data_IF_281531034441
#
_entry.id   IF_281531034441
#
_cell.length_a   1.000
_cell.length_b   1.000
_cell.length_c   1.000
_cell.angle_alpha   90.00
_cell.angle_beta   90.00
_cell.angle_gamma   90.00
#
_symmetry.space_group_name_H-M   'P 1'
#
loop_
_entity.id
_entity.type
_entity.pdbx_description
1 polymer ?
#
# COMPACT_ATOMS: atom_id res chain seq x y z
N UNK A 1 42.71 -30.03 18.21
CA UNK A 1 41.74 -29.55 16.86
C UNK A 1 40.94 -28.38 17.11
N UNK A 2 41.12 -27.61 17.39
CA UNK A 2 40.52 -26.27 17.09
C UNK A 2 41.16 -25.71 16.09
N UNK A 3 40.74 -24.77 15.14
CA UNK A 3 41.01 -23.77 13.92
C UNK A 3 40.20 -24.76 12.62
N UNK A 4 39.03 -23.75 12.61
CA UNK A 4 38.38 -23.94 11.28
C UNK A 4 36.93 -23.48 11.16
N UNK A 5 36.50 -22.70 11.93
CA UNK A 5 35.64 -21.25 11.96
C UNK A 5 36.50 -20.52 10.60
N UNK A 6 36.29 -20.60 9.15
CA UNK A 6 36.07 -20.00 8.39
C UNK A 6 34.87 -18.82 8.15
N UNK A 7 35.39 -17.73 8.68
CA UNK A 7 34.54 -16.32 8.69
C UNK A 7 34.31 -16.35 6.90
N UNK A 8 33.04 -16.45 6.11
CA UNK A 8 32.74 -16.47 5.38
C UNK A 8 32.61 -14.64 5.24
N UNK A 9 32.98 -14.09 5.09
CA UNK A 9 32.65 -12.63 4.84
C UNK A 9 31.86 -12.51 3.66
N UNK A 10 30.23 -12.49 4.28
CA UNK A 10 29.20 -12.51 3.23
C UNK A 10 29.62 -11.14 2.62
N UNK A 11 30.27 -10.82 1.48
CA UNK A 11 29.39 -9.77 1.21
C UNK A 11 28.52 -8.94 0.69
N UNK A 12 28.18 -8.30 1.48
CA UNK A 12 27.16 -6.93 1.93
C UNK A 12 26.34 -6.78 0.35
N UNK A 13 25.37 -7.17 0.53
CA UNK A 13 24.48 -6.81 -0.92
C UNK A 13 24.45 -5.47 -1.27
N UNK A 14 24.77 -4.69 -2.14
CA UNK A 14 24.22 -2.80 -2.02
C UNK A 14 22.67 -2.62 -2.14
N UNK A 15 21.99 -1.31 -2.23
CA UNK A 15 20.86 -1.31 -2.23
C UNK A 15 20.87 -1.59 -3.55
N UNK A 16 18.83 -1.94 -4.03
CA UNK A 16 18.66 -2.30 -5.38
C UNK A 16 18.90 -0.96 -6.26
N UNK A 17 18.95 -0.14 -6.03
CA UNK A 17 18.80 1.64 -6.37
C UNK A 17 19.76 1.91 -5.82
N UNK A 18 20.93 3.32 -6.38
CA UNK A 18 21.36 4.27 -5.73
C UNK A 18 20.75 4.96 -4.76
N UNK A 19 21.10 4.93 -3.68
CA UNK A 19 20.60 5.80 -2.70
C UNK A 19 20.91 7.29 -2.50
N UNK A 20 21.99 7.80 -3.73
CA UNK A 20 22.07 8.95 -4.05
C UNK A 20 20.84 9.54 -5.30
N UNK A 21 19.75 8.65 -5.73
CA UNK A 21 18.65 8.99 -6.22
C UNK A 21 17.55 9.45 -5.23
N UNK A 22 18.12 9.40 -3.95
CA UNK A 22 16.75 9.89 -3.01
C UNK A 22 17.44 10.92 -2.16
N UNK A 23 17.15 12.33 -2.26
CA UNK A 23 18.23 13.07 -1.57
C UNK A 23 18.07 13.30 -0.38
N UNK A 24 16.19 12.95 -0.13
CA UNK A 24 16.00 12.71 1.35
C UNK A 24 17.31 12.24 2.32
N UNK A 25 17.88 10.76 1.89
CA UNK A 25 18.97 9.44 2.71
C UNK A 25 19.87 9.99 2.48
N UNK A 26 20.24 11.27 1.78
CA UNK A 26 21.72 11.79 2.20
C UNK A 26 22.02 12.93 3.58
N UNK A 27 20.58 13.03 4.35
CA UNK A 27 20.57 13.34 5.92
C UNK A 27 21.59 12.55 6.48
N UNK A 28 22.21 13.77 7.96
CA UNK A 28 22.10 12.93 9.00
C UNK A 28 21.02 13.07 9.94
N UNK A 29 20.79 12.03 11.08
CA UNK A 29 20.15 12.63 12.12
C UNK A 29 20.84 12.25 12.98
N UNK A 30 20.90 13.18 13.91
CA UNK A 30 21.72 13.16 15.83
C UNK A 30 22.97 12.83 15.14
N UNK A 31 23.39 13.63 14.67
CA UNK A 31 24.59 12.79 13.51
C UNK A 31 25.28 11.72 13.18
N UNK A 32 24.36 11.22 12.67
CA UNK A 32 24.28 9.47 12.33
C UNK A 32 23.81 9.75 10.89
N UNK A 33 24.34 8.73 10.06
CA UNK A 33 23.74 8.48 8.94
C UNK A 33 22.02 8.23 9.08
N UNK A 34 21.15 9.12 8.26
CA UNK A 34 19.84 8.33 8.28
C UNK A 34 19.43 6.80 7.69
N UNK A 35 19.27 6.05 8.33
CA UNK A 35 18.53 4.86 8.14
C UNK A 35 17.01 4.61 8.13
N UNK A 36 16.58 4.68 6.83
CA UNK A 36 14.61 5.08 6.73
C UNK A 36 13.89 3.92 6.71
N UNK A 37 13.74 3.32 7.91
CA UNK A 37 12.71 1.85 7.73
C UNK A 37 11.26 2.07 7.97
N UNK A 38 10.77 3.06 7.60
CA UNK A 38 9.27 3.64 7.29
C UNK A 38 8.34 3.41 6.48
N UNK A 39 8.72 2.91 5.36
CA UNK A 39 8.68 2.74 3.97
C UNK A 39 6.90 2.77 3.78
N UNK A 40 6.55 1.51 4.38
CA UNK A 40 5.34 1.21 4.17
C UNK A 40 4.44 2.58 5.13
N UNK A 41 4.86 3.71 5.83
CA UNK A 41 3.71 4.10 5.86
C UNK A 41 4.26 5.34 4.82
N UNK A 42 5.68 5.99 4.84
CA UNK A 42 5.30 6.62 3.35
C UNK A 42 6.68 6.31 2.63
N UNK A 43 6.62 5.67 1.09
CA UNK A 43 8.06 5.78 0.97
C UNK A 43 8.82 7.21 0.52
N UNK A 44 10.18 7.16 0.09
CA UNK A 44 11.35 8.56 -0.31
C UNK A 44 11.15 8.50 -2.11
N UNK A 45 11.01 9.87 -2.03
CA UNK A 45 11.28 10.43 -3.57
C UNK A 45 12.50 10.13 -4.17
N UNK A 46 12.10 9.29 -5.50
CA UNK A 46 13.93 9.49 -6.61
C UNK A 46 13.87 10.93 -6.69
N UNK A 47 14.74 11.22 -7.58
CA UNK A 47 15.62 12.75 -7.88
C UNK A 47 14.15 12.93 -9.16
N UNK A 48 14.27 12.08 -10.03
CA UNK A 48 13.26 11.71 -11.24
C UNK A 48 11.99 12.27 -10.99
N UNK A 49 11.27 11.67 -10.07
CA UNK A 49 9.60 12.29 -9.73
C UNK A 49 10.09 13.59 -9.28
N UNK A 50 10.62 14.06 -8.41
CA UNK A 50 10.66 15.60 -7.74
C UNK A 50 10.94 16.31 -9.38
N UNK A 51 12.00 15.86 -9.76
CA UNK A 51 12.16 16.93 -11.73
C UNK A 51 10.87 17.14 -12.00
N UNK A 52 10.62 15.61 -12.14
CA UNK A 52 8.98 15.59 -13.08
C UNK A 52 8.18 16.54 -12.80
N UNK A 53 7.86 16.36 -11.47
CA UNK A 53 6.88 17.80 -10.56
C UNK A 53 7.03 19.22 -10.84
N UNK A 54 8.78 19.12 -10.67
CA UNK A 54 9.46 20.74 -11.08
C UNK A 54 9.22 20.96 -12.32
N UNK A 55 9.44 20.51 -13.19
CA UNK A 55 9.38 20.30 -14.82
C UNK A 55 7.92 20.84 -15.23
N UNK A 56 6.81 19.90 -14.69
CA UNK A 56 5.48 20.70 -14.82
C UNK A 56 5.38 21.79 -14.75
N UNK A 57 5.24 22.08 -13.38
CA UNK A 57 5.15 23.55 -12.79
C UNK A 57 5.72 24.70 -13.18
N UNK A 58 7.17 24.14 -13.48
CA UNK A 58 7.99 25.55 -14.82
C UNK A 58 7.82 25.96 -16.18
N UNK A 59 7.11 24.77 -16.57
CA UNK A 59 7.21 24.63 -18.29
C UNK A 59 5.72 24.26 -18.99
N UNK A 60 4.31 23.59 -17.78
CA UNK A 60 3.74 22.83 -18.80
C UNK A 60 2.23 23.43 -17.48
N UNK A 61 2.62 24.06 -16.60
CA UNK A 61 1.96 24.57 -15.87
C UNK A 61 0.54 25.04 -16.68
N UNK A 62 -0.89 24.21 -16.68
CA UNK A 62 -1.94 25.16 -16.85
C UNK A 62 -3.53 23.59 -16.23
N UNK A 63 -4.50 24.14 -16.11
CA UNK A 63 -5.95 23.74 -15.80
C UNK A 63 -6.40 22.52 -16.76
N UNK A 64 -6.37 21.40 -16.67
CA UNK A 64 -6.81 20.37 -17.99
C UNK A 64 -8.28 20.16 -18.22
N UNK A 65 -8.48 19.46 -19.25
CA UNK A 65 -9.94 18.96 -19.93
C UNK A 65 -10.77 19.81 -20.96
N UNK A 66 -10.00 21.94 -20.83
CA UNK A 66 -11.07 22.75 -21.15
C UNK A 66 -10.18 23.66 -21.77
N UNK A 67 -9.16 23.39 -21.33
CA UNK A 67 -8.37 24.87 -22.19
C UNK A 67 -7.96 24.39 -24.03
N UNK A 68 -7.93 25.23 -24.41
CA UNK A 68 -7.29 24.98 -26.02
C UNK A 68 -6.34 25.74 -26.25
N UNK A 69 -5.72 25.74 -26.19
CA UNK A 69 -4.17 26.82 -25.84
C UNK A 69 -2.84 25.77 -25.60
N UNK A 70 -1.52 25.93 -26.29
CA UNK A 70 -0.64 24.82 -26.61
C UNK A 70 -0.14 24.51 -24.72
N UNK A 71 -0.33 25.12 -23.88
CA UNK A 71 -0.07 24.82 -22.51
C UNK A 71 -1.06 23.88 -21.75
N UNK A 72 -1.80 23.95 -21.86
CA UNK A 72 -3.37 23.02 -21.89
C UNK A 72 -3.65 22.19 -22.01
N UNK A 73 -2.93 21.76 -23.52
CA UNK A 73 -2.70 20.76 -24.84
C UNK A 73 -1.97 19.87 -23.87
N UNK A 74 -0.82 20.74 -23.66
CA UNK A 74 0.53 19.76 -22.82
C UNK A 74 0.16 19.20 -21.45
N UNK A 75 -0.85 20.20 -21.08
CA UNK A 75 -0.74 19.48 -19.57
C UNK A 75 -1.93 18.29 -19.39
N UNK A 76 -2.55 18.18 -20.41
CA UNK A 76 -3.61 16.95 -20.85
C UNK A 76 -3.21 16.23 -21.43
N UNK A 77 -1.93 15.98 -21.93
CA UNK A 77 -0.71 15.30 -22.31
C UNK A 77 -0.23 14.53 -21.42
N UNK A 78 0.26 15.09 -20.45
CA UNK A 78 1.23 14.56 -19.28
C UNK A 78 -0.05 13.72 -18.57
N UNK A 79 -0.73 14.70 -18.11
CA UNK A 79 -2.18 14.58 -17.23
C UNK A 79 -2.49 12.57 -17.53
N UNK A 80 -3.06 13.02 -19.36
CA UNK A 80 -4.01 11.53 -19.67
C UNK A 80 -2.26 10.32 -20.02
N UNK A 81 -1.41 11.27 -20.19
CA UNK A 81 0.40 9.91 -19.78
C UNK A 81 0.24 9.00 -18.58
N UNK A 82 0.25 9.72 -17.72
CA UNK A 82 0.17 9.49 -16.33
C UNK A 82 -0.91 8.31 -15.85
N UNK A 83 -2.45 8.49 -16.58
CA UNK A 83 -3.07 7.27 -16.22
C UNK A 83 -2.67 6.03 -16.80
N UNK A 84 -2.53 6.27 -18.60
CA UNK A 84 -1.57 5.33 -19.25
C UNK A 84 -1.03 4.51 -18.93
N UNK A 85 0.67 4.84 -18.14
CA UNK A 85 1.60 4.63 -17.54
C UNK A 85 1.18 3.41 -16.02
N UNK A 86 0.30 4.54 -15.13
CA UNK A 86 -0.62 3.68 -14.14
C UNK A 86 -1.43 2.32 -14.54
N UNK A 87 -2.23 2.81 -15.55
CA UNK A 87 -3.14 1.04 -15.91
C UNK A 87 -2.24 0.35 -16.69
N UNK A 88 -1.25 0.41 -17.41
CA UNK A 88 -0.36 -0.59 -18.03
C UNK A 88 0.69 -1.23 -16.97
N UNK A 89 0.79 -0.76 -15.52
CA UNK A 89 1.79 -1.13 -14.44
C UNK A 89 0.66 -2.13 -13.48
N UNK A 90 -0.38 -1.52 -13.97
CA UNK A 90 -1.58 -2.48 -12.97
C UNK A 90 -2.10 -3.68 -13.98
N UNK A 91 -1.84 -3.47 -15.01
CA UNK A 91 -2.80 -4.65 -16.10
C UNK A 91 -3.71 -4.11 -16.96
N UNK A 92 -4.40 -3.34 -16.16
CA UNK A 92 -5.77 -2.42 -16.77
C UNK A 92 -5.77 -3.07 -18.12
N UNK A 93 -7.13 -3.08 -18.63
CA UNK A 93 -7.33 -3.08 -19.72
C UNK A 93 -7.67 -2.08 -20.84
N UNK A 94 -8.85 -1.39 -20.08
CA UNK A 94 -8.78 -0.17 -20.78
C UNK A 94 -8.33 1.34 -19.43
N UNK A 95 -7.56 2.06 -19.00
CA UNK A 95 -6.49 2.37 -18.24
C UNK A 95 -7.69 4.04 -18.62
N UNK A 96 -8.41 4.37 -19.79
CA UNK A 96 -8.58 5.56 -19.91
C UNK A 96 -9.89 5.69 -19.23
N UNK A 97 -10.67 4.45 -19.05
CA UNK A 97 -11.88 4.31 -18.69
C UNK A 97 -12.05 4.04 -16.88
N UNK A 98 -11.14 2.87 -16.81
CA UNK A 98 -10.91 2.04 -15.45
C UNK A 98 -10.11 2.77 -14.39
N UNK A 99 -8.92 3.19 -14.73
CA UNK A 99 -8.14 3.95 -13.86
C UNK A 99 -9.00 5.29 -13.74
N UNK A 100 -9.47 6.11 -11.89
CA UNK A 100 -9.84 6.67 -11.60
C UNK A 100 -8.58 7.18 -10.48
N UNK A 101 -8.15 8.34 -10.60
CA UNK A 101 -6.98 9.54 -9.80
C UNK A 101 -8.49 10.23 -8.74
N UNK A 102 -7.53 9.36 -7.39
CA UNK A 102 -7.98 9.88 -6.23
C UNK A 102 -7.06 11.02 -5.18
N UNK A 103 -7.55 10.85 -4.06
CA UNK A 103 -6.56 11.49 -3.00
C UNK A 103 -5.65 10.45 -2.51
N UNK A 104 -5.88 8.88 -2.24
CA UNK A 104 -5.26 7.71 -1.70
C UNK A 104 -6.06 6.82 -2.07
N UNK A 105 -5.49 5.63 -1.47
CA UNK A 105 -6.54 4.08 -1.27
C UNK A 105 -7.22 4.69 -0.39
N UNK A 106 -7.58 4.89 0.55
CA UNK A 106 -8.44 5.42 1.65
C UNK A 106 -9.67 6.24 0.55
N UNK A 107 -9.28 7.17 0.23
CA UNK A 107 -10.81 7.88 -0.83
C UNK A 107 -11.27 6.71 -1.55
N UNK A 108 -10.19 6.39 -2.38
CA UNK A 108 -10.54 4.90 -3.56
C UNK A 108 -11.56 3.95 -2.73
N UNK A 109 -11.47 3.51 -1.38
CA UNK A 109 -12.24 2.35 -0.88
C UNK A 109 -12.98 3.08 -0.64
N UNK A 110 -13.29 4.10 -0.50
CA UNK A 110 -14.63 5.14 -0.34
C UNK A 110 -15.76 5.15 -1.23
N UNK A 111 -15.04 5.33 -2.10
CA UNK A 111 -15.44 5.62 -3.48
C UNK A 111 -16.52 4.10 -3.95
N UNK A 112 -15.76 3.77 -3.69
CA UNK A 112 -16.25 1.90 -3.97
C UNK A 112 -17.57 2.15 -2.64
N UNK A 113 -17.30 2.23 -1.35
CA UNK A 113 -18.59 2.22 -0.19
C UNK A 113 -19.27 2.57 -0.50
N UNK A 114 -19.34 4.42 -0.74
CA UNK A 114 -20.06 5.09 -0.88
C UNK A 114 -20.86 5.15 -2.13
N UNK A 115 -20.77 4.43 -3.34
CA UNK A 115 -20.91 4.88 -4.84
C UNK A 115 -21.56 3.36 -5.22
N UNK A 116 -20.40 2.29 -5.04
CA UNK A 116 -21.28 1.33 -5.24
C UNK A 116 -21.99 0.27 -4.43
N UNK A 117 -21.42 -0.07 -3.02
CA UNK A 117 -21.80 -0.66 -2.60
C UNK A 117 -23.25 -0.21 -1.78
N UNK A 118 -23.04 1.41 -1.42
CA UNK A 118 -24.61 1.95 -0.88
C UNK A 118 -25.80 1.91 -1.85
N UNK A 119 -25.37 1.39 -3.21
CA UNK A 119 -26.30 1.36 -4.07
C UNK A 119 -27.07 0.36 -4.22
N UNK A 120 -25.79 -1.03 -4.11
CA UNK A 120 -25.86 -2.69 -4.67
C UNK A 120 -26.48 -3.42 -3.13
N UNK A 121 -25.91 -3.12 -2.07
CA UNK A 121 -26.04 -3.43 -0.58
C UNK A 121 -27.29 -2.90 -0.19
N UNK A 122 -28.04 -4.40 0.87
CA UNK A 122 -29.14 -3.57 1.60
C UNK A 122 -28.94 -4.14 3.16
N UNK A 123 -29.78 -4.05 3.72
CA UNK A 123 -29.67 -4.35 5.58
C UNK A 123 -29.70 -6.42 5.37
N UNK A 124 -28.86 -6.72 5.75
CA UNK A 124 -28.35 -7.95 6.21
C UNK A 124 -27.87 -8.91 5.09
N UNK A 125 -27.34 -7.73 3.91
CA UNK A 125 -26.45 -8.22 3.36
C UNK A 125 -25.29 -8.29 3.88
N UNK A 126 -24.27 -9.35 3.44
CA UNK A 126 -23.05 -9.83 4.18
C UNK A 126 -21.74 -9.04 3.56
N UNK A 127 -20.53 -8.68 3.99
CA UNK A 127 -19.41 -8.19 3.36
C UNK A 127 -18.26 -8.39 4.74
N UNK A 128 -17.58 -9.69 3.54
CA UNK A 128 -16.69 -10.57 4.30
C UNK A 128 -15.29 -9.30 4.10
N UNK A 129 -14.44 -9.47 5.05
CA UNK A 129 -13.28 -8.63 5.83
C UNK A 129 -12.08 -9.52 6.25
N UNK A 130 -11.13 -9.34 6.05
CA UNK A 130 -10.26 -9.86 6.99
C UNK A 130 -9.46 -9.75 8.13
N UNK A 131 -9.03 -10.19 9.12
CA UNK A 131 -8.36 -9.85 10.29
C UNK A 131 -7.16 -9.31 10.06
N UNK A 132 -6.64 -9.10 8.83
CA UNK A 132 -5.11 -8.27 8.41
C UNK A 132 -5.76 -6.56 8.08
N UNK A 133 -7.07 -6.58 7.28
CA UNK A 133 -7.11 -5.25 6.95
C UNK A 133 -7.06 -3.66 7.68
N UNK A 134 -6.01 -3.14 7.10
CA UNK A 134 -6.07 -1.24 7.32
C UNK A 134 -7.17 -0.89 7.69
N UNK A 135 -7.05 -0.04 8.49
CA UNK A 135 -8.57 0.56 8.56
C UNK A 135 -9.30 1.30 7.39
N UNK A 136 -7.99 1.73 6.60
CA UNK A 136 -8.75 2.12 5.54
C UNK A 136 -9.37 1.34 4.72
N UNK A 137 -9.81 -0.46 4.40
CA UNK A 137 -10.69 -1.09 4.67
C UNK A 137 -11.39 -2.16 5.14
N UNK A 138 -11.55 -1.39 6.42
CA UNK A 138 -12.18 -1.54 7.37
C UNK A 138 -13.11 -0.73 7.82
N UNK A 139 -13.02 0.57 8.24
CA UNK A 139 -14.26 1.88 8.70
C UNK A 139 -15.22 2.15 7.56
N UNK A 140 -15.03 1.75 6.53
CA UNK A 140 -16.05 2.56 5.37
C UNK A 140 -16.95 1.38 5.87
N UNK A 141 -16.44 -0.05 5.28
CA UNK A 141 -17.80 -0.96 6.06
C UNK A 141 -18.90 -1.00 7.25
N UNK A 142 -17.99 -0.79 8.12
CA UNK A 142 -18.16 -0.40 9.42
C UNK A 142 -19.24 0.75 9.26
N UNK A 143 -19.41 1.67 9.15
CA UNK A 143 -20.02 2.72 8.53
C UNK A 143 -20.92 2.79 7.51
N UNK A 144 -20.82 1.64 6.81
CA UNK A 144 -22.01 1.42 5.82
C UNK A 144 -22.85 0.77 6.73
N UNK A 145 -22.30 -0.37 7.47
CA UNK A 145 -22.95 -1.13 8.63
C UNK A 145 -24.08 -0.68 9.26
N UNK A 146 -23.41 0.49 10.18
CA UNK A 146 -24.07 1.84 10.82
C UNK A 146 -25.61 2.50 9.84
N UNK A 147 -25.13 2.76 8.53
CA UNK A 147 -25.69 3.75 7.82
C UNK A 147 -27.33 3.08 7.42
N UNK A 148 -26.46 1.03 6.75
CA UNK A 148 -27.76 0.86 5.96
C UNK A 148 -28.01 -0.92 6.89
N UNK A 149 -27.33 -1.79 8.10
CA UNK A 149 -27.34 -2.56 8.26
C UNK A 149 -27.30 -3.99 7.28
N UNK A 150 -25.83 -3.64 6.87
CA UNK A 150 -25.14 -4.11 6.21
C UNK A 150 -23.99 -5.48 7.47
N UNK A 151 -24.00 -6.61 7.36
CA UNK A 151 -23.30 -7.18 8.17
C UNK A 151 -21.60 -7.43 7.56
N UNK A 152 -20.89 -7.23 8.74
CA UNK A 152 -19.75 -7.68 8.63
C UNK A 152 -19.16 -9.75 9.02
N UNK A 153 -18.90 -9.99 8.18
CA UNK A 153 -18.01 -11.23 8.47
C UNK A 153 -16.25 -11.55 8.20
N UNK A 154 -15.91 -12.00 9.23
CA UNK A 154 -14.37 -11.82 9.74
C UNK A 154 -13.53 -13.05 8.96
N UNK A 155 -12.44 -13.01 8.69
CA UNK A 155 -11.66 -14.12 7.75
C UNK A 155 -10.53 -14.08 9.21
N UNK A 156 -10.80 -14.63 9.99
CA UNK A 156 -9.48 -15.14 10.43
C UNK A 156 -7.74 -15.08 10.55
N UNK A 157 -6.89 -15.07 11.07
CA UNK A 157 -5.90 -15.44 10.76
C UNK A 157 -5.21 -16.79 11.17
N UNK A 158 -4.57 -17.80 10.77
CA UNK A 158 -4.09 -18.55 11.56
C UNK A 158 -2.82 -18.24 12.55
N UNK A 159 -2.11 -19.52 13.31
CA UNK A 159 -0.66 -19.31 14.10
C UNK A 159 0.35 -19.04 13.74
N UNK A 160 0.28 -19.10 12.00
CA UNK A 160 1.60 -18.84 11.13
C UNK A 160 1.24 -17.61 10.38
N UNK A 161 0.16 -16.74 11.05
CA UNK A 161 -0.18 -15.25 10.44
C UNK A 161 -0.44 -15.50 9.06
N UNK A 162 -1.15 -16.54 8.59
CA UNK A 162 -1.94 -16.46 7.20
C UNK A 162 -2.91 -16.32 7.71
N UNK A 163 -3.89 -16.42 6.23
CA UNK A 163 -5.66 -15.97 6.31
C UNK A 163 -6.13 -17.74 6.26
N UNK A 164 -6.63 -18.11 8.03
CA UNK A 164 -7.14 -19.45 7.52
C UNK A 164 -8.41 -19.87 6.39
N UNK A 165 -8.10 -20.51 5.51
CA UNK A 165 -9.16 -20.24 4.15
C UNK A 165 -9.57 -21.85 4.17
N UNK A 166 -9.48 -22.57 5.54
CA UNK A 166 -10.28 -23.93 5.83
C UNK A 166 -11.80 -24.06 5.21
N UNK A 167 -12.29 -23.08 5.83
CA UNK A 167 -14.04 -22.78 5.76
C UNK A 167 -14.43 -21.82 4.75
N UNK A 168 -13.58 -21.66 3.56
CA UNK A 168 -13.89 -20.34 2.77
C UNK A 168 -15.37 -20.62 2.49
N UNK A 169 -15.47 -21.41 1.71
CA UNK A 169 -16.81 -21.58 0.87
C UNK A 169 -17.84 -21.13 2.18
N UNK A 170 -17.97 -21.97 3.22
CA UNK A 170 -19.23 -21.34 4.34
C UNK A 170 -18.99 -20.15 4.53
N UNK A 171 -17.78 -19.63 4.20
CA UNK A 171 -17.63 -18.01 4.94
C UNK A 171 -18.10 -17.18 4.10
N UNK A 172 -18.22 -17.50 2.45
CA UNK A 172 -18.65 -17.04 1.45
C UNK A 172 -20.25 -17.05 1.38
N UNK A 173 -20.94 -17.96 1.78
CA UNK A 173 -22.23 -18.29 2.11
C UNK A 173 -23.34 -17.12 2.24
N UNK A 174 -24.10 -16.49 1.28
CA UNK A 174 -24.64 -14.96 1.47
C UNK A 174 -23.88 -13.69 1.29
N UNK A 175 -22.34 -13.50 0.64
CA UNK A 175 -21.39 -12.85 0.92
C UNK A 175 -21.75 -12.10 -0.57
N UNK A 176 -21.67 -10.84 -0.34
CA UNK A 176 -22.35 -9.99 -1.68
C UNK A 176 -21.05 -9.32 -1.50
N UNK A 177 -19.90 -8.95 -1.25
CA UNK A 177 -18.27 -8.27 -1.13
C UNK A 177 -17.57 -8.62 -0.22
N UNK A 178 -16.65 -8.99 -1.11
CA UNK A 178 -15.02 -9.21 -0.16
C UNK A 178 -14.30 -8.12 -0.34
N UNK A 179 -14.02 -7.45 0.96
CA UNK A 179 -12.70 -6.64 1.04
C UNK A 179 -11.51 -7.38 1.52
N UNK A 180 -10.34 -6.88 0.64
CA UNK A 180 -8.94 -7.96 1.37
C UNK A 180 -7.88 -7.25 0.77
N UNK A 181 -6.98 -7.30 1.99
CA UNK A 181 -5.58 -6.42 1.41
C UNK A 181 -4.48 -7.50 0.54
N UNK A 182 -3.84 -7.11 -0.19
CA UNK A 182 -3.06 -7.82 -1.12
C UNK A 182 -2.17 -8.26 -0.14
N UNK A 183 -1.89 -7.48 0.51
CA UNK A 183 -0.32 -7.61 1.74
C UNK A 183 -0.51 -6.75 3.03
N UNK A 184 -0.10 -7.31 4.31
CA UNK A 184 -0.41 -6.80 5.82
C UNK A 184 0.66 -5.87 5.27
N UNK A 185 -0.09 -4.87 6.24
CA UNK A 185 0.84 -3.36 5.90
C UNK A 185 1.62 -3.85 7.67
N UNK A 186 1.73 -4.55 8.57
CA UNK A 186 1.75 -5.32 10.05
C UNK A 186 2.46 -6.33 9.70
N UNK A 187 2.12 -7.60 9.14
CA UNK A 187 2.40 -8.76 9.06
C UNK A 187 3.39 -9.19 7.97
N UNK A 188 3.72 -8.24 6.89
CA UNK A 188 3.91 -8.19 5.79
C UNK A 188 3.19 -9.65 4.97
N UNK A 189 2.43 -10.39 5.68
CA UNK A 189 1.63 -11.60 4.68
C UNK A 189 1.14 -10.95 3.45
N UNK A 190 1.05 -11.78 2.21
CA UNK A 190 0.79 -11.74 0.82
C UNK A 190 -0.48 -13.04 0.91
N UNK A 191 -1.22 -13.15 1.33
CA UNK A 191 -2.86 -13.96 1.07
C UNK A 191 -2.39 -14.40 -0.35
N UNK A 192 -3.37 -15.72 -0.48
CA UNK A 192 -3.61 -16.62 -1.27
C UNK A 192 -4.94 -15.18 -2.45
N UNK A 193 -4.83 -14.29 -2.60
CA UNK A 193 -6.14 -13.74 -3.11
C UNK A 193 -6.70 -14.20 -4.35
N UNK A 194 -6.24 -14.70 -5.09
CA UNK A 194 -6.68 -15.39 -6.72
C UNK A 194 -7.62 -16.66 -5.86
N UNK A 195 -7.24 -16.86 -5.48
CA UNK A 195 -8.02 -18.16 -4.80
C UNK A 195 -9.13 -17.39 -3.69
N UNK A 196 -8.80 -16.46 -2.91
CA UNK A 196 -10.66 -15.61 -2.09
C UNK A 196 -11.40 -15.32 -3.63
N UNK A 197 -10.50 -15.01 -4.24
CA UNK A 197 -11.52 -14.09 -5.72
C UNK A 197 -11.97 -15.12 -6.45
N UNK A 198 -11.77 -16.16 -6.52
CA UNK A 198 -12.68 -16.73 -7.10
C UNK A 198 -13.48 -17.92 -6.89
N UNK A 199 -12.97 -18.25 -5.20
CA UNK A 199 -14.27 -18.29 -4.57
C UNK A 199 -15.41 -17.28 -4.27
N UNK A 200 -15.03 -15.97 -3.98
CA UNK A 200 -15.96 -14.93 -3.88
C UNK A 200 -16.90 -14.52 -5.14
N UNK A 201 -16.16 -15.39 -6.28
CA UNK A 201 -17.15 -15.48 -7.77
C UNK A 201 -17.88 -16.26 -7.66
N UNK A 202 -17.95 -17.32 -7.57
CA UNK A 202 -18.58 -18.61 -7.42
C UNK A 202 -19.39 -17.97 -6.47
N UNK A 203 -19.17 -17.53 -5.27
CA UNK A 203 -20.49 -17.32 -4.77
C UNK A 203 -21.38 -15.79 -5.03
N UNK A 204 -21.12 -15.60 -5.73
CA UNK A 204 -21.49 -14.28 -6.71
C UNK A 204 -21.35 -12.84 -6.00
N UNK A 205 -20.40 -13.00 -5.39
CA UNK A 205 -19.52 -11.63 -4.57
C UNK A 205 -19.27 -10.89 -5.16
N UNK A 206 -18.63 -9.67 -5.17
CA UNK A 206 -17.66 -8.02 -5.52
C UNK A 206 -16.72 -8.55 -4.90
N UNK A 207 -15.42 -8.69 -5.45
CA UNK A 207 -14.27 -8.35 -4.57
C UNK A 207 -13.57 -6.72 -4.88
N UNK A 208 -13.09 -6.21 -4.10
CA UNK A 208 -12.34 -5.26 -3.82
C UNK A 208 -10.67 -5.47 -2.94
N UNK A 209 -9.48 -5.51 -3.58
CA UNK A 209 -8.01 -5.26 -3.74
C UNK A 209 -8.01 -4.01 -2.74
N UNK A 210 -7.22 -3.99 -1.38
CA UNK A 210 -6.20 -3.27 -1.40
C UNK A 210 -4.77 -3.27 -1.39
N UNK A 211 -4.28 -2.68 -2.33
CA UNK A 211 -3.68 -3.02 -2.83
C UNK A 211 -2.05 -1.68 -2.25
N UNK A 212 -2.34 -1.28 -1.31
CA UNK A 212 -1.73 0.09 -0.95
C UNK A 212 -0.18 -0.19 -0.80
N UNK A 213 -0.14 -2.05 -0.37
CA UNK A 213 1.21 -2.34 0.14
C UNK A 213 1.65 -3.32 -0.57
N UNK A 214 1.10 -3.47 -1.58
CA UNK A 214 1.28 -4.87 -2.65
C UNK A 214 1.65 -4.19 -3.55
N UNK A 215 1.28 -3.41 -4.44
CA UNK A 215 1.25 -2.40 -5.71
C UNK A 215 2.82 -1.69 -5.49
N UNK A 216 3.79 -1.40 -4.54
CA UNK A 216 5.36 -0.90 -4.25
C UNK A 216 5.63 -1.62 -4.59
N UNK A 217 5.26 -3.50 -3.99
CA UNK A 217 6.46 -4.12 -3.75
C UNK A 217 6.31 -5.72 -4.87
N UNK A 218 4.99 -5.46 -5.36
CA UNK A 218 4.98 -7.22 -6.06
C UNK A 218 4.10 -6.64 -7.30
N UNK A 219 4.29 -8.10 -8.14
CA UNK A 219 4.16 -6.67 -9.58
C UNK A 219 2.57 -7.38 -9.83
N UNK A 220 1.58 -6.41 -9.98
CA UNK A 220 0.38 -6.40 -9.69
C UNK A 220 -0.63 -6.56 -10.88
N UNK A 221 -0.90 -7.43 -11.45
CA UNK A 221 -1.94 -7.79 -12.71
C UNK A 221 -3.79 -7.81 -12.20
N UNK A 222 -4.57 -6.98 -12.37
CA UNK A 222 -6.25 -7.09 -12.07
C UNK A 222 -6.91 -7.93 -12.66
N UNK A 223 -6.27 -8.56 -13.74
CA UNK A 223 -7.09 -9.56 -14.43
C UNK A 223 -6.95 -11.36 -14.13
N UNK A 224 -5.06 -11.22 -13.75
CA UNK A 224 -4.40 -12.09 -13.02
C UNK A 224 -4.59 -12.35 -11.39
N UNK A 225 -5.23 -11.35 -11.00
CA UNK A 225 -5.87 -11.32 -9.54
C UNK A 225 -7.45 -11.47 -9.56
N UNK A 226 -8.20 -10.91 -10.59
CA UNK A 226 -9.38 -11.16 -10.35
C UNK A 226 -10.11 -10.66 -9.42
N UNK A 227 -9.64 -9.47 -9.38
CA UNK A 227 -10.39 -8.52 -8.43
C UNK A 227 -11.15 -7.35 -9.39
N UNK A 228 -12.47 -6.81 -8.56
CA UNK A 228 -13.27 -6.12 -9.37
C UNK A 228 -13.00 -4.76 -9.53
N UNK A 229 -12.30 -4.50 -7.69
CA UNK A 229 -11.71 -3.03 -7.80
C UNK A 229 -10.64 -3.29 -6.69
N UNK A 230 -9.39 -2.33 -7.21
CA UNK A 230 -8.47 -2.66 -6.59
C UNK A 230 -7.62 -0.73 -6.33
N UNK A 231 -7.53 -0.72 -5.08
CA UNK A 231 -7.30 0.74 -4.11
C UNK A 231 -5.64 1.03 -3.92
N UNK A 232 -5.00 1.99 -4.40
CA UNK A 232 -3.42 1.84 -3.66
C UNK A 232 -3.27 3.71 -4.18
N UNK A 233 -1.84 3.92 -3.48
CA UNK A 233 -1.20 4.99 -3.03
C UNK A 233 -0.24 5.57 -3.53
N UNK A 234 -0.09 6.54 -4.31
CA UNK A 234 1.11 7.12 -4.77
C UNK A 234 2.41 7.43 -3.80
N UNK A 235 1.95 8.04 -2.33
CA UNK A 235 3.15 8.11 -1.62
C UNK A 235 3.72 6.88 -0.75
N UNK A 236 3.55 5.75 -1.13
CA UNK A 236 4.30 4.50 -0.88
C UNK A 236 4.83 3.73 -2.38
N UNK A 237 4.84 4.09 -3.18
CA UNK A 237 5.48 3.45 -4.38
C UNK A 237 5.81 4.69 -5.14
N UNK A 238 7.24 5.32 -4.29
CA UNK A 238 7.88 6.57 -4.40
C UNK A 238 7.07 7.87 -5.18
N UNK A 239 5.81 7.62 -5.07
CA UNK A 239 5.07 8.72 -5.96
C UNK A 239 4.96 9.97 -5.12
N UNK A 240 4.40 11.08 -5.20
CA UNK A 240 3.99 12.03 -4.13
C UNK A 240 2.83 11.93 -3.77
N UNK A 241 2.54 12.66 -2.18
CA UNK A 241 1.06 12.81 -1.59
C UNK A 241 0.44 13.28 -2.01
N UNK A 242 -0.83 13.25 -1.78
CA UNK A 242 -2.16 14.03 -2.41
C UNK A 242 -2.96 13.13 -3.53
N UNK A 243 -2.26 12.03 -4.32
CA UNK A 243 -3.01 11.09 -5.32
C UNK A 243 -2.76 9.57 -4.88
N UNK A 244 -3.51 8.94 -5.48
CA UNK A 244 -3.66 7.67 -5.30
C UNK A 244 -4.71 7.08 -6.40
N UNK A 245 -4.81 5.74 -6.48
CA UNK A 245 -5.72 5.32 -7.25
C UNK A 245 -7.30 4.51 -7.27
N UNK A 246 -8.23 4.46 -7.80
CA UNK A 246 -8.79 3.35 -7.63
C UNK A 246 -8.97 2.86 -9.34
N UNK A 247 -8.93 1.91 -9.04
CA UNK A 247 -9.05 0.56 -10.20
C UNK A 247 -10.47 0.28 -10.08
N UNK A 248 -11.37 -0.02 -11.14
CA UNK A 248 -12.23 -0.62 -11.30
C UNK A 248 -13.21 -1.14 -12.30
N UNK A 249 -13.81 -2.30 -12.41
CA UNK A 249 -13.96 -3.00 -13.80
C UNK A 249 -14.89 -1.79 -14.63
N UNK A 250 -14.61 -1.63 -15.91
CA UNK A 250 -15.87 -0.43 -16.63
C UNK A 250 -17.16 -0.76 -16.42
N UNK A 251 -18.13 -1.74 -16.55
CA UNK A 251 -19.41 -2.17 -16.32
C UNK A 251 -19.38 -1.89 -14.64
N UNK A 252 -18.91 -2.08 -13.73
CA UNK A 252 -19.10 -1.49 -12.24
C UNK A 252 -19.21 -0.27 -11.95
N UNK A 253 -17.79 0.56 -12.68
CA UNK A 253 -17.79 1.78 -12.44
C UNK A 253 -18.95 2.51 -13.47
N UNK A 254 -19.21 2.36 -14.16
CA UNK A 254 -20.64 2.64 -15.35
C UNK A 254 -21.82 2.62 -14.26
N UNK A 255 -22.13 1.22 -13.36
CA UNK A 255 -23.11 1.31 -13.06
C UNK A 255 -23.25 2.05 -11.59
N UNK A 256 -21.77 2.82 -11.01
CA UNK A 256 -22.01 3.75 -10.34
C UNK A 256 -22.60 4.99 -9.98
N UNK A 257 -23.10 5.53 -8.85
CA UNK A 257 -23.44 7.31 -9.45
C UNK A 257 -22.29 7.59 -8.79
N UNK A 258 -21.64 9.04 -9.27
CA UNK A 258 -20.39 9.79 -8.44
C UNK A 258 -20.65 10.11 -7.27
N UNK A 259 -19.20 9.80 -6.73
CA UNK A 259 -19.09 10.01 -5.53
C UNK A 259 -19.20 11.53 -4.71
N UNK A 260 -18.07 12.38 -5.84
CA UNK A 260 -18.16 14.07 -5.48
C UNK A 260 -19.30 14.75 -6.77
N UNK A 261 -19.54 15.91 -6.12
CA UNK A 261 -20.39 16.87 -7.41
C UNK A 261 -20.00 18.14 -7.34
N UNK A 262 -19.48 18.14 -8.14
CA UNK A 262 -18.81 19.50 -8.77
C UNK A 262 -18.43 19.80 -10.26
N UNK A 263 -17.58 20.83 -10.52
CA UNK A 263 -16.87 20.58 -12.29
C UNK A 263 -16.43 19.39 -12.26
N UNK A 264 -15.96 19.85 -13.63
CA UNK A 264 -15.55 18.52 -14.38
C UNK A 264 -15.85 17.37 -14.63
N UNK A 265 -16.71 16.60 -13.47
CA UNK A 265 -17.19 15.41 -13.53
C UNK A 265 -18.91 15.12 -13.84
N UNK A 266 -19.35 16.54 -15.00
CA UNK A 266 -20.66 16.72 -15.80
C UNK A 266 -20.58 16.80 -17.04
N UNK A 267 -21.67 16.12 -17.47
CA UNK A 267 -21.52 16.53 -19.24
C UNK A 267 -22.52 17.98 -18.89
N UNK A 268 -24.04 17.72 -18.18
CA UNK A 268 -24.81 18.64 -18.18
C UNK A 268 -25.48 19.30 -16.62
N UNK A 269 -25.57 20.54 -16.99
CA UNK A 269 -26.03 20.32 -15.48
C UNK A 269 -27.88 21.39 -15.90
N UNK A 270 -28.97 21.23 -15.11
CA UNK A 270 -30.07 21.57 -15.45
C UNK A 270 -30.81 22.27 -14.37
N UNK A 271 -31.72 23.28 -14.22
CA UNK A 271 -32.74 23.31 -12.84
C UNK A 271 -33.14 22.47 -11.97
N UNK A 272 -33.57 21.45 -13.03
CA UNK A 272 -34.08 20.30 -11.68
C UNK A 272 -32.90 18.62 -11.86
N UNK A 273 -31.88 19.08 -12.19
CA UNK A 273 -30.94 17.64 -12.73
C UNK A 273 -29.45 17.97 -12.79
N UNK A 274 -29.00 17.10 -12.98
CA UNK A 274 -27.60 17.04 -14.02
C UNK A 274 -26.92 15.70 -14.58
N UNK A 275 -26.64 15.70 -15.45
CA UNK A 275 -26.00 14.50 -16.20
C UNK A 275 -24.47 14.36 -15.91
N UNK A 276 -23.97 13.64 -15.44
CA UNK A 276 -22.63 13.14 -15.26
C UNK A 276 -21.76 13.31 -16.13
N UNK A 277 -20.61 12.85 -16.66
CA UNK A 277 -19.55 12.92 -17.17
C UNK A 277 -19.27 11.70 -18.01
N UNK A 278 -18.75 10.56 -18.45
CA UNK A 278 -18.50 9.29 -18.83
C UNK A 278 -17.07 9.19 -17.86
N UNK A 279 -16.73 7.84 -17.59
CA UNK A 279 -15.38 7.68 -17.16
C UNK A 279 -13.98 8.08 -18.22
N UNK A 280 -13.24 8.62 -16.80
CA UNK A 280 -13.25 8.27 -15.43
C UNK A 280 -13.95 9.24 -15.22
N UNK A 281 -14.11 10.85 -16.09
CA UNK A 281 -14.40 12.15 -15.71
C UNK A 281 -15.61 12.08 -14.28
N UNK A 282 -16.69 11.08 -14.63
CA UNK A 282 -17.52 11.06 -13.61
C UNK A 282 -17.46 10.79 -11.78
N UNK A 283 -15.46 10.26 -11.88
CA UNK A 283 -15.43 10.47 -10.43
C UNK A 283 -14.38 11.37 -10.03
N UNK A 284 -13.86 12.06 -10.85
CA UNK A 284 -12.83 13.27 -10.84
C UNK A 284 -13.50 14.58 -10.78
N UNK A 285 -13.94 15.37 -9.83
CA UNK A 285 -14.34 16.14 -9.57
C UNK A 285 -13.56 17.56 -9.22
N UNK A 286 -13.36 18.53 -9.82
CA UNK A 286 -12.99 19.83 -9.86
C UNK A 286 -11.52 19.96 -10.34
N UNK A 287 -10.72 20.59 -10.54
CA UNK A 287 -9.49 20.23 -10.62
C UNK A 287 -8.93 19.67 -10.04
N UNK A 288 -8.13 18.86 -11.14
CA UNK A 288 -7.52 17.13 -10.19
C UNK A 288 -5.97 17.49 -10.42
N UNK A 289 -5.86 16.99 -9.37
CA UNK A 289 -4.01 17.08 -8.85
C UNK A 289 -2.81 16.52 -9.75
N UNK A 290 -2.86 17.29 -10.73
CA UNK A 290 -2.00 17.75 -11.86
C UNK A 290 -0.63 17.57 -12.08
N UNK A 291 0.04 17.93 -11.33
CA UNK A 291 1.68 17.75 -10.81
C UNK A 291 1.65 16.34 -9.83
N UNK A 292 0.70 16.44 -9.46
CA UNK A 292 0.80 14.93 -8.37
C UNK A 292 0.80 13.62 -9.23
N UNK A 293 -0.17 13.55 -10.64
CA UNK A 293 -0.31 12.43 -11.56
C UNK A 293 1.01 12.53 -12.41
N UNK A 294 1.52 13.59 -12.66
CA UNK A 294 2.99 13.64 -13.39
C UNK A 294 3.90 12.97 -12.74
N UNK A 295 3.91 12.95 -11.18
CA UNK A 295 4.86 12.71 -10.53
C UNK A 295 4.86 11.00 -10.08
N UNK A 296 3.49 10.90 -9.93
CA UNK A 296 3.20 9.49 -10.09
C UNK A 296 3.48 8.41 -11.43
N UNK A 297 3.23 8.92 -12.66
CA UNK A 297 3.73 8.59 -13.86
C UNK A 297 5.28 8.69 -13.76
N UNK A 298 5.83 9.56 -13.46
CA UNK A 298 7.42 9.66 -13.34
C UNK A 298 8.34 8.12 -12.41
N UNK A 299 7.20 8.04 -11.17
CA UNK A 299 7.26 7.23 -10.69
C UNK A 299 7.20 5.70 -10.48
N UNK A 300 6.23 5.37 -11.70
CA UNK A 300 5.99 3.94 -12.21
C UNK A 300 7.11 3.95 -13.39
N UNK A 301 7.53 4.85 -14.10
CA UNK A 301 8.65 4.77 -14.86
C UNK A 301 9.86 3.99 -14.08
N UNK A 302 10.50 4.81 -13.07
CA UNK A 302 11.03 4.26 -12.21
C UNK A 302 11.41 2.81 -11.92
N UNK A 303 9.85 2.70 -11.21
CA UNK A 303 9.48 0.94 -11.05
C UNK A 303 9.71 0.44 -12.13
N UNK A 304 9.46 0.63 -12.92
CA UNK A 304 9.33 -0.32 -14.41
C UNK A 304 10.56 -0.61 -14.79
N UNK A 305 11.34 0.50 -14.55
CA UNK A 305 13.06 0.47 -14.97
C UNK A 305 13.50 -0.09 -13.68
N UNK A 306 13.32 -0.82 -12.77
CA UNK A 306 14.07 -1.54 -12.13
C UNK A 306 13.56 -3.20 -12.05
N UNK A 307 11.59 -3.29 -12.40
CA UNK A 307 11.72 -4.14 -12.59
C UNK A 307 10.69 -4.81 -11.22
N UNK A 308 9.53 -5.21 -11.18
CA UNK A 308 9.10 -5.39 -10.10
C UNK A 308 9.55 -7.09 -9.15
N UNK A 309 10.00 -8.01 -10.09
CA UNK A 309 10.48 -9.06 -9.66
C UNK A 309 11.58 -9.01 -9.10
N UNK A 310 12.57 -8.02 -9.71
CA UNK A 310 13.55 -7.77 -8.57
C UNK A 310 13.39 -7.06 -7.04
N UNK A 311 12.29 -6.09 -6.87
CA UNK A 311 11.16 -5.69 -5.92
C UNK A 311 11.35 -6.85 -5.14
N UNK A 312 10.50 -7.52 -5.54
CA UNK A 312 9.85 -8.77 -4.07
C UNK A 312 11.10 -9.49 -3.99
N UNK A 313 11.87 -9.55 -4.86
CA UNK A 313 13.38 -10.33 -4.46
C UNK A 313 14.50 -9.53 -3.54
N UNK A 314 14.62 -8.46 -3.39
CA UNK A 314 15.02 -7.37 -2.71
C UNK A 314 14.35 -7.81 -0.96
N UNK A 315 13.24 -7.73 -0.93
CA UNK A 315 12.56 -7.45 0.03
C UNK A 315 12.32 -8.85 0.95
N UNK A 316 12.22 -9.89 0.14
CA UNK A 316 12.67 -11.23 0.81
C UNK A 316 14.30 -11.77 1.40
N UNK A 317 15.39 -10.92 0.70
CA UNK A 317 16.33 -10.87 0.72
C UNK A 317 16.55 -10.13 1.79
N UNK A 318 16.22 -8.99 2.43
CA UNK A 318 16.15 -8.69 3.93
C UNK A 318 15.52 -8.73 4.89
N UNK A 319 14.21 -9.10 4.73
CA UNK A 319 13.25 -10.39 5.59
C UNK A 319 14.38 -11.22 5.78
N UNK A 320 15.00 -12.11 5.43
CA UNK A 320 15.94 -13.17 5.20
C UNK A 320 16.94 -13.06 6.19
N UNK A 321 17.29 -12.12 5.84
CA UNK A 321 18.83 -11.23 6.77
C UNK A 321 18.17 -10.87 7.98
N UNK A 322 17.13 -10.33 8.36
CA UNK A 322 16.20 -9.69 9.45
C UNK A 322 16.39 -10.63 10.39
N UNK A 323 15.25 -11.65 10.04
CA UNK A 323 14.76 -12.59 10.84
C UNK A 323 16.03 -13.71 11.27
N UNK A 324 17.26 -13.93 10.51
CA UNK A 324 18.38 -14.71 10.40
C UNK A 324 19.04 -14.02 11.60
N UNK A 325 19.40 -12.33 11.72
CA UNK A 325 20.46 -11.55 12.50
C UNK A 325 19.62 -11.60 13.68
N UNK A 326 18.36 -11.18 13.54
CA UNK A 326 17.57 -10.78 14.86
C UNK A 326 17.31 -12.02 15.91
N UNK A 327 17.41 -13.48 15.56
CA UNK A 327 16.96 -14.65 15.86
C UNK A 327 18.48 -15.25 16.64
N UNK A 328 19.50 -14.79 15.87
CA UNK A 328 21.17 -14.88 16.52
C UNK A 328 21.18 -14.27 17.49
N UNK A 329 20.98 -12.76 17.49
CA UNK A 329 20.99 -11.99 18.36
C UNK A 329 20.16 -11.57 19.80
N UNK A 330 18.76 -11.67 19.73
CA UNK A 330 17.93 -11.68 20.60
C UNK A 330 16.90 -12.67 21.20
N UNK A 331 17.42 -14.19 20.40
CA UNK A 331 16.78 -15.21 20.49
C UNK A 331 15.17 -14.88 20.92
N UNK A 332 14.76 -15.24 22.04
CA UNK A 332 13.27 -15.10 22.09
C UNK A 332 12.88 -13.90 23.05
N UNK A 333 13.64 -13.21 23.30
CA UNK A 333 14.04 -11.34 23.49
C UNK A 333 13.27 -10.46 22.74
N UNK A 334 13.69 -10.87 21.47
CA UNK A 334 12.41 -10.19 20.16
C UNK A 334 11.44 -10.73 19.49
N UNK A 335 10.52 -10.81 19.74
CA UNK A 335 9.03 -11.69 19.14
C UNK A 335 9.21 -10.88 17.37
N UNK A 336 9.23 -11.33 16.58
CA UNK A 336 8.66 -11.28 15.01
C UNK A 336 7.41 -11.39 14.23
N UNK A 337 6.43 -10.56 14.83
CA UNK A 337 5.17 -10.92 13.90
C UNK A 337 5.23 -10.96 12.81
N UNK A 338 4.48 -12.01 11.38
CA UNK A 338 4.35 -12.47 10.33
C UNK A 338 5.09 -13.91 10.16
N UNK A 339 5.14 -14.16 9.14
CA UNK A 339 4.84 -15.70 8.51
C UNK A 339 6.50 -15.69 8.58
N UNK A 340 7.21 -16.94 9.25
CA UNK A 340 8.35 -17.02 9.15
C UNK A 340 8.88 -17.24 7.79
N UNK A 341 9.95 -17.13 7.29
CA UNK A 341 10.73 -17.05 5.90
C UNK A 341 10.06 -15.89 4.80
N UNK A 342 10.39 -16.20 3.97
CA UNK A 342 10.48 -15.41 2.85
C UNK A 342 9.10 -15.39 1.74
N UNK A 343 8.34 -17.01 1.87
CA UNK A 343 7.37 -17.50 1.09
C UNK A 343 5.97 -16.39 1.44
N UNK A 344 5.44 -15.84 0.24
CA UNK A 344 4.46 -15.31 0.42
C UNK A 344 4.62 -13.77 1.70
N UNK A 345 5.62 -13.07 2.22
CA UNK A 345 5.98 -12.01 2.94
C UNK A 345 7.14 -10.98 1.52
N UNK A 346 5.94 -10.06 2.38
CA UNK A 346 6.64 -8.73 1.81
C UNK A 346 7.72 -7.59 2.37
N UNK A 347 7.99 -6.88 2.49
CA UNK A 347 9.47 -6.05 3.02
C UNK A 347 8.89 -5.49 4.58
N UNK A 348 8.16 -6.14 5.25
CA UNK A 348 7.36 -5.55 6.46
C UNK A 348 8.30 -6.22 7.89
N UNK A 349 8.85 -5.97 8.83
CA UNK A 349 8.77 -6.33 10.03
C UNK A 349 8.16 -6.01 11.16
N UNK A 350 7.59 -6.17 11.83
CA UNK A 350 6.88 -5.68 13.54
C UNK A 350 7.27 -6.12 14.13
N UNK A 351 7.59 -5.80 15.10
CA UNK A 351 8.60 -6.50 16.32
C UNK A 351 8.11 -6.10 17.89
N UNK A 352 8.27 -6.75 18.65
CA UNK A 352 7.89 -6.94 20.39
C UNK A 352 9.84 -7.05 21.30
N UNK A 353 10.25 -5.90 21.33
CA UNK A 353 11.21 -6.44 22.33
C UNK A 353 10.82 -6.49 23.44
N UNK A 354 11.06 -7.68 24.26
CA UNK A 354 10.91 -7.77 26.00
C UNK A 354 11.32 -6.89 26.96
N UNK A 355 10.52 -6.52 27.40
CA UNK A 355 10.15 -5.09 28.82
C UNK A 355 10.45 -3.88 27.92
N UNK A 356 10.55 -3.61 26.72
CA UNK A 356 10.35 -2.38 26.15
C UNK A 356 9.08 -1.86 25.33
N UNK A 357 8.80 -0.70 25.83
CA UNK A 357 7.38 -0.37 25.23
C UNK A 357 7.55 0.10 24.06
N UNK A 358 7.07 -0.22 22.57
CA UNK A 358 7.34 0.33 21.30
C UNK A 358 7.31 1.81 20.84
N UNK A 359 6.93 2.61 21.55
CA UNK A 359 7.44 3.84 21.95
C UNK A 359 8.49 4.24 22.17
N UNK A 360 9.06 3.79 23.40
CA UNK A 360 10.29 4.27 24.35
C UNK A 360 11.28 3.50 23.00
N UNK A 361 11.24 2.19 22.55
CA UNK A 361 11.96 1.57 21.38
C UNK A 361 12.24 2.75 20.40
N UNK A 362 11.41 2.84 19.71
CA UNK A 362 11.38 3.96 19.06
C UNK A 362 12.16 5.36 19.09
N UNK A 363 11.93 5.80 19.91
CA UNK A 363 12.63 7.16 20.39
C UNK A 363 14.28 6.75 20.49
N UNK A 364 14.44 5.28 21.51
CA UNK A 364 15.60 4.65 21.74
C UNK A 364 16.41 4.53 19.41
N UNK A 365 15.59 4.14 19.00
CA UNK A 365 16.24 3.67 17.74
C UNK A 365 16.49 5.01 16.74
N UNK A 366 15.67 6.50 17.25
CA UNK A 366 15.85 7.48 16.53
C UNK A 366 17.20 8.13 17.06
N UNK A 367 17.91 8.08 18.36
CA UNK A 367 19.02 8.83 18.75
C UNK A 367 20.03 7.85 17.75
N UNK A 368 19.94 6.87 17.33
CA UNK A 368 20.80 6.11 16.81
C UNK A 368 20.77 6.28 15.08
N UNK A 369 19.82 7.34 14.62
CA UNK A 369 19.70 7.80 12.89
C UNK A 369 18.77 6.50 12.23
N UNK A 370 17.76 5.32 12.74
CA UNK A 370 17.13 4.49 12.38
C UNK A 370 15.56 5.16 13.01
N UNK A 371 15.16 5.20 11.83
CA UNK A 371 13.25 5.80 11.74
C UNK A 371 12.82 4.22 11.81
N UNK A 372 11.67 3.73 12.34
CA UNK A 372 10.94 2.92 12.45
C UNK A 372 9.62 3.47 13.03
N UNK A 373 8.65 2.54 13.17
CA UNK A 373 7.11 3.16 13.19
C UNK A 373 6.48 2.32 14.79
N UNK A 374 6.51 3.27 15.45
CA UNK A 374 5.54 2.65 16.86
C UNK A 374 4.13 2.82 16.65
N UNK A 375 3.69 1.73 17.78
CA UNK A 375 1.90 1.66 17.47
C UNK A 375 1.12 0.99 16.69
N UNK A 376 -0.44 0.87 16.56
CA UNK A 376 -0.96 -0.13 16.13
C UNK A 376 -1.31 -0.31 14.79
N UNK A 377 -0.68 0.80 14.01
CA UNK A 377 -0.31 0.60 12.55
C UNK A 377 -1.75 0.63 11.57
N UNK A 378 -2.71 1.09 12.29
CA UNK A 378 -4.45 1.03 11.80
C UNK A 378 -4.24 -0.39 11.41
N UNK A 379 -4.47 -1.27 12.30
CA UNK A 379 -4.60 -2.54 12.21
C UNK A 379 -5.53 -2.88 13.59
N UNK A 380 -6.04 -2.38 14.49
CA UNK A 380 -6.35 -2.40 15.83
C UNK A 380 -7.25 -3.74 15.87
N UNK A 381 -8.13 -4.50 14.99
CA UNK A 381 -8.69 -5.84 15.16
C UNK A 381 -7.25 -6.37 15.21
N UNK A 382 -6.34 -6.80 14.03
CA UNK A 382 -4.91 -7.53 13.77
C UNK A 382 -4.25 -7.26 15.63
N UNK A 383 -3.84 -6.41 16.30
CA UNK A 383 -2.79 -6.11 17.16
C UNK A 383 -3.83 -6.35 18.36
N UNK A 384 -4.99 -7.04 18.39
CA UNK A 384 -5.91 -7.48 19.35
C UNK A 384 -5.85 -9.03 19.32
N UNK A 385 -5.79 -9.30 18.17
CA UNK A 385 -5.64 -11.03 17.56
C UNK A 385 -4.16 -11.45 18.21
N UNK A 386 -3.40 -10.40 17.83
CA UNK A 386 -1.62 -10.56 18.14
C UNK A 386 -1.64 -10.61 19.78
N UNK A 387 -2.28 -10.27 20.27
CA UNK A 387 -2.11 -10.08 22.20
C UNK A 387 -1.31 -8.52 22.68
N UNK A 388 -1.24 -7.88 21.74
CA UNK A 388 -0.47 -6.22 21.61
C UNK A 388 -1.45 -5.47 21.58
N UNK A 389 -0.81 -4.11 22.30
CA UNK A 389 -1.36 -2.91 22.00
C UNK A 389 -1.14 -2.18 20.92
N UNK A 390 0.24 -2.48 20.59
CA UNK A 390 1.24 -2.02 19.59
C UNK A 390 2.55 -2.38 19.55
N UNK A 391 3.21 -2.06 18.16
CA UNK A 391 4.22 -2.75 17.71
C UNK A 391 5.61 -1.94 17.32
N UNK A 392 6.55 -1.97 17.49
CA UNK A 392 7.36 -1.41 16.22
C UNK A 392 7.37 -1.83 15.43
N UNK A 393 7.79 -0.94 13.80
CA UNK A 393 7.56 -1.51 12.53
C UNK A 393 8.60 -1.07 11.83
N UNK A 394 9.93 -1.80 11.36
CA UNK A 394 10.76 -1.70 10.03
C UNK A 394 9.91 -2.07 8.69
N UNK A 395 10.11 -0.96 7.84
CA UNK A 395 9.66 -1.40 6.66
C UNK A 395 10.95 -1.41 5.75
N UNK A 396 10.99 -1.77 4.53
CA UNK A 396 12.10 -1.69 3.62
C UNK A 396 11.56 -1.46 2.65
N UNK A 397 12.54 -0.65 1.35
CA UNK A 397 12.08 -0.66 0.14
C UNK A 397 13.40 -0.98 -0.76
N UNK A 398 13.45 -0.18 -2.04
CA UNK A 398 14.39 -0.35 -2.89
C UNK A 398 15.65 0.24 -2.52
N UNK A 399 15.70 1.37 -1.95
CA UNK A 399 17.31 1.95 -1.35
C UNK A 399 17.36 1.64 0.37
N UNK A 400 17.18 0.26 0.66
CA UNK A 400 17.36 -0.35 1.67
C UNK A 400 18.99 -1.25 1.55
N UNK A 401 19.62 -1.66 2.65
CA UNK A 401 20.14 -2.71 2.44
C UNK A 401 20.55 -3.36 3.33
N UNK A 402 21.33 -4.30 3.84
CA UNK A 402 21.63 -5.28 4.87
C UNK A 402 22.70 -4.16 6.04
N UNK A 403 23.08 -3.28 5.19
CA UNK A 403 23.73 -2.49 6.33
C UNK A 403 22.35 -1.14 7.14
N UNK A 404 21.77 -1.64 6.65
CA UNK A 404 20.41 -0.86 7.37
C UNK A 404 20.02 -1.61 8.88
N UNK A 405 19.99 -2.70 8.14
CA UNK A 405 19.36 -3.69 9.60
C UNK A 405 20.26 -4.16 10.34
N UNK A 406 21.43 -3.69 9.78
CA UNK A 406 23.04 -3.88 10.68
C UNK A 406 22.37 -2.92 12.05
N UNK A 407 22.27 -1.70 11.46
CA UNK A 407 21.79 -0.51 12.62
C UNK A 407 21.28 -0.91 13.43
N UNK A 408 19.58 -1.37 12.73
CA UNK A 408 18.38 -1.21 13.37
C UNK A 408 19.21 -2.24 14.54
N UNK A 409 19.86 -3.69 14.47
CA UNK A 409 19.98 -4.60 15.80
C UNK A 409 20.98 -4.06 16.29
N UNK A 410 21.85 -3.22 15.72
CA UNK A 410 22.93 -2.56 16.96
C UNK A 410 21.90 -1.52 18.02
N UNK A 411 21.36 -0.81 17.18
CA UNK A 411 20.34 0.34 18.19
C UNK A 411 18.99 -1.01 18.60
N UNK A 412 18.84 -1.88 18.41
CA UNK A 412 17.76 -2.65 19.52
C UNK A 412 18.86 -3.29 20.35
N UNK A 413 19.94 -3.77 20.77
CA UNK A 413 20.72 -3.80 21.29
C UNK A 413 20.89 -2.74 22.52
N UNK A 414 21.41 -1.61 22.19
CA UNK A 414 20.99 -0.36 22.98
C UNK A 414 20.19 -0.38 23.74
N UNK A 415 18.65 -0.08 23.22
CA UNK A 415 17.31 -0.51 23.89
C UNK A 415 17.39 -1.16 24.67
N UNK A 416 17.56 -2.65 23.99
CA UNK A 416 17.78 -3.65 25.56
C UNK A 416 18.83 -3.59 26.59
N UNK A 417 19.12 -3.04 26.86
CA UNK A 417 20.62 -2.97 27.59
C UNK A 417 20.07 -1.36 28.41
N UNK A 418 19.14 -0.19 28.43
CA UNK A 418 18.68 0.48 28.93
C UNK A 418 17.87 0.16 29.51
N UNK A 419 16.93 -0.48 29.05
CA UNK A 419 15.57 -0.91 29.58
C UNK A 419 15.41 -2.82 30.32
N UNK A 420 16.56 -3.12 29.93
CA UNK A 420 16.92 -4.69 30.38
C UNK A 420 17.91 -4.81 31.71
#
# INVERSE_FOLDING_TARGET
MAELRNEVATVKSAPLVPREDFPLLERTVHDRRLVYLDSSASAQRPRSVLDAMDDYYEHSHANVHRGVYAIAEEADALYENARRKVGRFIGAPNPAAEVIFCKNATEGINVVANSWASRHLSAGDVVLVTEMEHHANLVPWLMLAEQIGIELRWLDIDDDFRLDLSDLDRMLDGVKLVACTLMSNVLGTIPPFRRIADAAHAAGAVVIADGAQAVPHIAVDVERLGCDFLAFSAHKMLGPTGIGVLWGREDLLESMPPFLGGGGMIRDVRKDGFTPSELPGKFEAGTPPIAEAVGLGAAVDYLEAIGMDRVIEHDRRLVSYTQEVAAATFGEDLRIFGPYGTEDRGGVISMELKGVHPHDLAQVLDQYGVCVRAGHHCAKPLMRRLGVPAAARASFYVYNDESDIDALVAALKEAATLFG
#
